data_IF_566331164413
#
_entry.id   IF_566331164413
#
_cell.length_a   1.000
_cell.length_b   1.000
_cell.length_c   1.000
_cell.angle_alpha   90.00
_cell.angle_beta   90.00
_cell.angle_gamma   90.00
#
_symmetry.space_group_name_H-M   'P 1'
#
loop_
_entity.id
_entity.type
_entity.pdbx_description
1 polymer ?
#
# COMPACT_ATOMS: atom_id res chain seq x y z
N UNK A 1 -13.79 41.61 -84.98
CA UNK A 1 -13.60 42.88 -85.63
C UNK A 1 -13.08 43.88 -85.00
N UNK A 2 -12.70 43.63 -83.70
CA UNK A 2 -11.57 44.68 -82.60
C UNK A 2 -10.37 44.40 -83.29
N UNK A 3 -9.27 43.66 -84.05
CA UNK A 3 -7.85 43.97 -84.39
C UNK A 3 -8.40 45.01 -85.68
N UNK A 4 -9.16 44.92 -86.54
CA UNK A 4 -9.16 45.61 -87.97
C UNK A 4 -9.14 47.55 -87.40
N UNK A 5 -9.18 47.54 -86.31
CA UNK A 5 -9.44 49.56 -86.45
C UNK A 5 -8.08 49.09 -85.27
N UNK A 6 -6.99 48.84 -84.73
CA UNK A 6 -6.12 48.88 -83.22
C UNK A 6 -4.78 49.57 -83.79
N UNK A 7 -4.52 49.40 -85.37
CA UNK A 7 -3.59 50.36 -86.12
C UNK A 7 -4.07 51.74 -86.25
N UNK A 8 -5.14 52.19 -86.26
CA UNK A 8 -5.63 53.32 -86.59
C UNK A 8 -5.32 54.28 -85.17
N UNK A 9 -6.27 53.24 -83.77
CA UNK A 9 -5.56 54.05 -82.28
C UNK A 9 -4.45 53.85 -82.07
N UNK A 10 -3.52 52.73 -82.59
CA UNK A 10 -1.99 53.23 -82.25
C UNK A 10 -1.35 54.69 -82.47
N UNK A 11 -1.78 54.63 -83.91
CA UNK A 11 -1.09 56.17 -84.75
C UNK A 11 -1.84 57.17 -83.89
N UNK A 12 -2.80 57.24 -83.02
CA UNK A 12 -3.33 58.61 -82.96
C UNK A 12 -3.23 58.67 -81.15
N UNK A 13 -2.50 57.98 -80.77
CA UNK A 13 -2.38 58.17 -79.36
C UNK A 13 -1.46 58.88 -79.07
N UNK A 14 -1.25 60.04 -78.50
CA UNK A 14 0.26 60.56 -77.90
C UNK A 14 0.63 59.64 -76.25
N UNK A 15 1.56 59.66 -75.97
CA UNK A 15 2.30 59.63 -74.51
C UNK A 15 1.86 60.78 -73.14
N UNK A 16 1.26 61.67 -73.93
CA UNK A 16 0.19 62.34 -72.94
C UNK A 16 -1.08 61.51 -72.58
N UNK A 17 -1.74 60.29 -73.21
CA UNK A 17 -2.74 59.76 -73.08
C UNK A 17 -2.31 58.20 -72.38
N UNK A 18 -2.98 57.98 -71.16
CA UNK A 18 -2.75 56.87 -70.26
C UNK A 18 -3.01 55.25 -70.98
N UNK A 19 -3.65 55.86 -72.27
CA UNK A 19 -4.10 54.28 -72.70
C UNK A 19 -2.89 54.24 -74.15
N UNK A 20 -1.74 54.93 -73.80
CA UNK A 20 -0.72 54.80 -75.26
C UNK A 20 0.16 53.93 -74.47
N UNK A 21 1.00 53.80 -73.50
CA UNK A 21 1.77 52.81 -73.10
C UNK A 21 0.97 51.38 -73.03
N UNK A 22 -0.40 51.73 -72.08
CA UNK A 22 -0.79 50.39 -71.96
C UNK A 22 -1.11 49.13 -73.40
N UNK A 23 -1.72 50.38 -74.19
CA UNK A 23 -2.37 49.44 -75.71
C UNK A 23 -0.52 49.02 -76.56
N UNK A 24 0.53 49.73 -76.53
CA UNK A 24 1.88 49.53 -76.97
C UNK A 24 2.74 47.98 -76.47
N UNK A 25 2.35 48.45 -75.01
CA UNK A 25 3.12 46.88 -74.19
C UNK A 25 1.85 45.63 -74.75
N UNK A 26 0.28 46.08 -74.68
CA UNK A 26 -0.40 44.61 -74.92
C UNK A 26 0.25 44.00 -76.65
N UNK A 27 0.39 44.79 -77.24
CA UNK A 27 -0.12 44.23 -78.25
C UNK A 27 1.57 44.11 -78.97
N UNK A 28 2.84 44.54 -78.40
CA UNK A 28 3.77 44.04 -78.56
C UNK A 28 4.26 42.71 -77.65
N UNK A 29 2.96 42.44 -76.70
CA UNK A 29 3.03 41.21 -75.86
C UNK A 29 1.91 39.95 -76.41
N UNK A 30 1.43 40.59 -76.99
CA UNK A 30 0.95 39.40 -78.15
C UNK A 30 1.33 39.14 -79.77
N UNK A 31 2.23 40.05 -79.89
CA UNK A 31 2.80 39.76 -81.00
C UNK A 31 4.33 38.89 -80.86
N UNK A 32 4.27 38.60 -79.72
CA UNK A 32 5.49 38.05 -78.87
C UNK A 32 7.09 38.85 -78.93
N UNK A 33 6.97 40.15 -78.74
CA UNK A 33 7.79 41.00 -79.29
C UNK A 33 8.13 41.18 -77.84
N UNK A 34 8.62 40.41 -76.60
CA UNK A 34 9.09 40.05 -74.93
C UNK A 34 9.95 41.07 -74.94
N UNK A 35 11.14 41.89 -75.27
CA UNK A 35 11.72 42.75 -75.21
C UNK A 35 11.06 43.98 -75.55
N UNK A 36 10.62 44.65 -76.44
CA UNK A 36 10.04 45.73 -76.87
C UNK A 36 8.73 45.93 -75.86
N UNK A 37 8.17 44.94 -75.43
CA UNK A 37 7.21 44.99 -74.69
C UNK A 37 7.65 45.29 -73.07
N UNK A 38 8.86 44.78 -72.49
CA UNK A 38 9.42 45.08 -71.39
C UNK A 38 10.17 46.55 -71.47
N UNK A 39 10.56 47.03 -72.38
CA UNK A 39 10.76 48.37 -72.72
C UNK A 39 9.74 49.80 -72.56
N UNK A 40 8.87 49.11 -73.13
CA UNK A 40 7.38 49.87 -73.25
C UNK A 40 6.93 49.65 -71.47
N UNK A 41 6.92 49.07 -70.82
CA UNK A 41 6.54 48.89 -70.02
C UNK A 41 7.01 49.40 -68.58
N UNK A 42 8.70 49.81 -68.66
CA UNK A 42 9.65 50.27 -68.04
C UNK A 42 9.46 52.02 -68.26
N UNK A 43 8.93 52.34 -69.38
CA UNK A 43 8.63 53.27 -70.03
C UNK A 43 7.06 54.04 -69.36
N UNK A 44 6.07 52.94 -69.26
CA UNK A 44 5.14 52.96 -68.61
C UNK A 44 5.41 53.54 -67.00
N UNK A 45 5.91 52.75 -66.93
CA UNK A 45 6.22 52.46 -64.90
C UNK A 45 6.35 53.84 -64.74
N UNK A 46 7.43 54.21 -65.50
CA UNK A 46 7.69 55.92 -65.04
C UNK A 46 6.76 56.79 -65.36
N UNK A 47 6.23 56.57 -65.94
CA UNK A 47 4.79 57.74 -66.62
C UNK A 47 3.59 57.32 -65.63
N UNK A 48 3.52 56.01 -64.87
CA UNK A 48 2.38 56.15 -63.62
C UNK A 48 2.52 56.53 -62.58
N UNK A 49 1.56 56.62 -61.78
CA UNK A 49 1.51 56.76 -60.19
C UNK A 49 0.89 55.74 -59.03
N UNK A 50 1.58 55.30 -58.36
CA UNK A 50 1.62 53.97 -57.59
C UNK A 50 0.30 54.58 -56.97
N UNK A 51 -0.79 53.41 -56.35
CA UNK A 51 -1.92 53.23 -55.94
C UNK A 51 -3.03 53.99 -56.91
N UNK A 52 -2.99 53.57 -58.38
CA UNK A 52 -3.80 54.09 -59.90
C UNK A 52 -3.89 52.79 -60.52
N UNK A 53 -4.99 53.16 -60.92
CA UNK A 53 -5.51 51.77 -62.37
C UNK A 53 -4.52 51.45 -63.21
N UNK A 54 -3.86 52.60 -63.76
CA UNK A 54 -2.92 52.24 -64.86
C UNK A 54 -1.40 51.79 -63.98
N UNK A 55 -1.02 51.40 -63.17
CA UNK A 55 -0.04 51.20 -62.37
C UNK A 55 -0.30 49.88 -62.05
N UNK A 56 -1.56 49.70 -61.58
CA UNK A 56 -2.32 48.10 -61.28
C UNK A 56 -1.82 46.95 -62.58
N UNK A 57 -2.63 47.74 -63.97
CA UNK A 57 -2.13 47.00 -65.65
C UNK A 57 -0.72 46.92 -65.52
N UNK A 58 -0.06 48.02 -65.32
CA UNK A 58 1.23 48.02 -65.58
C UNK A 58 2.09 46.90 -65.21
N UNK A 59 1.96 46.52 -64.04
CA UNK A 59 2.48 45.58 -63.21
C UNK A 59 1.73 44.24 -63.65
N UNK A 60 1.05 44.10 -63.92
CA UNK A 60 0.23 42.90 -64.36
C UNK A 60 0.65 42.32 -65.92
N UNK A 61 0.77 43.32 -66.55
CA UNK A 61 1.42 42.61 -67.39
C UNK A 61 2.90 42.69 -67.58
N UNK A 62 3.52 43.32 -66.78
CA UNK A 62 5.03 42.96 -66.08
C UNK A 62 5.03 41.74 -65.55
N UNK A 63 4.23 41.51 -65.02
CA UNK A 63 4.34 39.95 -64.62
C UNK A 63 3.87 39.13 -65.32
N UNK A 64 3.12 39.07 -66.42
CA UNK A 64 3.10 38.24 -67.62
C UNK A 64 4.15 38.20 -68.65
N UNK A 65 5.11 39.08 -68.83
CA UNK A 65 6.23 39.01 -69.11
C UNK A 65 7.20 38.25 -68.86
N UNK A 66 7.42 38.42 -67.08
CA UNK A 66 8.38 37.40 -66.64
C UNK A 66 7.83 36.03 -66.45
N UNK A 67 5.96 36.00 -66.66
CA UNK A 67 5.74 34.77 -66.65
C UNK A 67 6.25 33.72 -67.67
N UNK A 68 6.98 34.57 -69.27
CA UNK A 68 7.42 34.63 -70.04
C UNK A 68 8.31 34.16 -70.60
N UNK A 69 9.31 34.63 -69.33
CA UNK A 69 11.06 34.44 -68.98
C UNK A 69 11.17 33.46 -68.08
N UNK A 70 9.95 32.83 -67.71
CA UNK A 70 9.76 31.65 -66.75
C UNK A 70 10.85 31.96 -64.99
N UNK A 71 10.31 33.87 -65.22
CA UNK A 71 11.38 33.95 -63.64
C UNK A 71 9.89 33.63 -63.05
N UNK A 72 9.69 32.79 -62.10
CA UNK A 72 8.19 32.49 -61.23
C UNK A 72 8.41 33.68 -60.11
N UNK A 73 9.54 34.04 -59.28
CA UNK A 73 10.07 34.92 -58.44
C UNK A 73 9.09 36.29 -58.55
N UNK A 74 10.43 37.42 -59.91
CA UNK A 74 9.35 38.19 -60.08
C UNK A 74 8.02 38.12 -60.81
N UNK A 75 7.63 36.90 -61.55
CA UNK A 75 6.21 37.14 -61.56
C UNK A 75 5.57 37.01 -60.33
N UNK A 76 5.50 36.61 -59.28
CA UNK A 76 5.15 36.61 -58.09
C UNK A 76 5.30 38.14 -57.62
N UNK A 77 6.88 38.70 -58.04
CA UNK A 77 6.92 39.90 -56.96
C UNK A 77 5.36 40.80 -57.74
N UNK A 78 5.45 40.94 -58.93
CA UNK A 78 4.88 41.82 -60.27
C UNK A 78 3.23 41.63 -59.78
N UNK A 79 3.30 40.10 -59.29
CA UNK A 79 1.34 39.86 -59.49
C UNK A 79 0.92 40.59 -58.45
N UNK A 80 1.86 40.31 -56.57
CA UNK A 80 1.52 41.10 -55.61
C UNK A 80 1.55 42.69 -55.51
N UNK A 81 2.58 42.99 -56.58
CA UNK A 81 2.21 44.93 -56.72
C UNK A 81 1.23 44.92 -57.55
N UNK A 82 0.34 44.27 -58.59
CA UNK A 82 -0.75 44.52 -59.58
C UNK A 82 -1.66 44.60 -58.02
N UNK A 83 -1.79 43.67 -57.31
CA UNK A 83 -3.27 43.20 -56.84
C UNK A 83 -3.28 44.51 -55.70
N UNK A 84 -2.15 44.75 -55.05
CA UNK A 84 -1.91 45.33 -54.04
C UNK A 84 -2.28 47.03 -54.37
N UNK A 85 -2.17 47.30 -55.97
CA UNK A 85 -2.29 48.16 -56.58
C UNK A 85 -3.74 48.34 -56.80
N UNK A 86 -4.56 47.05 -57.32
CA UNK A 86 -5.97 46.96 -57.86
C UNK A 86 -6.77 47.00 -56.45
N UNK A 87 -6.39 46.89 -55.06
CA UNK A 87 -6.87 47.44 -53.97
C UNK A 87 -7.31 48.40 -53.53
N UNK A 88 -6.08 49.12 -53.75
CA UNK A 88 -5.92 50.32 -53.34
C UNK A 88 -6.72 51.27 -54.46
N UNK A 89 -6.60 51.04 -55.38
CA UNK A 89 -7.66 51.46 -56.80
C UNK A 89 -8.74 50.92 -56.85
N UNK A 90 -9.43 50.49 -56.09
CA UNK A 90 -10.74 49.76 -56.22
C UNK A 90 -10.84 48.76 -57.48
N UNK A 91 -10.35 48.20 -57.64
CA UNK A 91 -10.31 47.82 -59.06
C UNK A 91 -11.08 46.24 -58.94
N UNK A 92 -12.57 46.34 -58.99
CA UNK A 92 -13.10 45.01 -59.43
C UNK A 92 -12.45 43.56 -59.98
N UNK A 93 -11.60 43.97 -60.74
CA UNK A 93 -11.48 43.00 -61.50
C UNK A 93 -10.84 41.86 -61.29
N UNK A 94 -9.46 42.44 -60.30
CA UNK A 94 -8.28 41.50 -59.11
C UNK A 94 -7.91 40.13 -59.82
N UNK A 95 -7.58 40.23 -61.30
CA UNK A 95 -7.00 39.34 -61.93
C UNK A 95 -5.53 38.56 -61.35
N UNK A 96 -4.59 39.84 -61.06
CA UNK A 96 -3.80 39.77 -60.70
C UNK A 96 -3.62 38.52 -59.19
N UNK A 97 -4.44 38.31 -58.19
CA UNK A 97 -4.31 38.39 -56.97
C UNK A 97 -5.16 36.94 -57.76
N UNK A 98 -5.71 36.23 -58.35
CA UNK A 98 -6.42 34.98 -58.71
C UNK A 98 -4.97 34.30 -59.11
N UNK A 99 -4.19 34.94 -60.24
CA UNK A 99 -3.02 34.80 -60.89
C UNK A 99 -2.11 34.55 -59.67
N UNK A 100 -1.79 34.72 -58.61
CA UNK A 100 -1.50 35.00 -57.59
C UNK A 100 -1.52 33.54 -56.75
N UNK A 101 -2.39 33.89 -56.35
CA UNK A 101 -3.49 32.62 -56.02
C UNK A 101 -3.34 30.83 -56.31
N UNK A 102 -3.10 31.11 -58.00
CA UNK A 102 -3.11 29.73 -58.55
C UNK A 102 -1.01 29.45 -58.63
N UNK A 103 -0.24 30.22 -58.36
CA UNK A 103 0.83 30.29 -58.07
C UNK A 103 1.46 29.44 -56.81
N UNK A 104 0.55 30.23 -55.79
CA UNK A 104 0.41 29.69 -54.28
C UNK A 104 0.31 28.66 -53.97
N UNK A 105 -1.47 27.97 -55.05
CA UNK A 105 -1.25 26.80 -54.74
C UNK A 105 -0.23 25.95 -55.54
N UNK A 106 0.58 26.11 -56.34
CA UNK A 106 1.14 25.56 -57.04
C UNK A 106 2.35 25.04 -56.70
N UNK A 107 3.12 25.98 -55.67
CA UNK A 107 3.61 26.30 -54.95
C UNK A 107 3.71 25.31 -53.62
N UNK A 108 2.24 24.82 -53.22
CA UNK A 108 2.27 23.99 -52.07
C UNK A 108 1.62 25.02 -50.42
N UNK A 109 1.92 26.23 -51.11
CA UNK A 109 1.42 27.41 -50.31
C UNK A 109 -0.04 27.71 -50.40
N UNK A 110 -0.99 26.53 -49.71
CA UNK A 110 -2.87 26.42 -49.68
C UNK A 110 -3.42 27.26 -48.64
N UNK A 111 -2.45 28.18 -47.82
CA UNK A 111 -3.08 28.93 -46.85
C UNK A 111 -2.91 30.56 -47.59
N UNK A 112 -2.22 30.82 -48.17
CA UNK A 112 -2.34 32.23 -48.91
C UNK A 112 -2.70 32.06 -50.04
N UNK A 113 -2.89 30.66 -50.85
CA UNK A 113 -3.72 30.47 -52.09
C UNK A 113 -5.20 30.74 -51.67
N UNK A 114 -5.49 29.92 -50.34
CA UNK A 114 -7.28 30.41 -50.12
C UNK A 114 -7.41 31.49 -49.44
N UNK A 115 -6.37 31.98 -48.73
CA UNK A 115 -6.85 33.61 -48.43
C UNK A 115 -7.42 34.81 -49.07
N UNK A 116 -5.92 34.51 -50.60
CA UNK A 116 -5.55 35.31 -52.20
C UNK A 116 -7.17 35.36 -52.83
N UNK A 117 -7.38 34.45 -52.87
CA UNK A 117 -8.92 33.46 -53.32
C UNK A 117 -10.07 34.15 -52.85
N UNK A 118 -10.09 33.88 -51.41
CA UNK A 118 -11.47 34.74 -50.68
C UNK A 118 -11.63 35.79 -50.53
N UNK A 119 -10.11 36.57 -50.27
CA UNK A 119 -10.66 38.37 -50.88
C UNK A 119 -10.94 38.50 -52.02
N UNK A 120 -10.67 37.85 -52.95
CA UNK A 120 -11.01 38.21 -54.48
C UNK A 120 -12.79 37.72 -54.80
N UNK A 121 -12.68 36.49 -54.00
CA UNK A 121 -14.22 36.13 -54.28
C UNK A 121 -15.53 37.03 -53.52
N UNK A 122 -14.87 37.51 -52.57
CA UNK A 122 -15.70 38.76 -51.95
C UNK A 122 -15.85 39.76 -52.78
N UNK A 123 -14.78 40.63 -53.47
CA UNK A 123 -15.13 40.97 -54.13
C UNK A 123 -16.03 40.90 -55.42
N UNK A 124 -15.35 39.39 -55.74
CA UNK A 124 -16.34 39.34 -57.54
C UNK A 124 -17.58 39.04 -57.04
N UNK A 125 -17.92 38.53 -56.02
CA UNK A 125 -19.76 38.55 -55.94
C UNK A 125 -20.38 39.21 -55.22
N UNK A 126 -19.51 40.55 -54.84
CA UNK A 126 -20.25 41.87 -54.66
C UNK A 126 -20.36 43.05 -55.85
N UNK A 127 -19.96 42.90 -57.19
CA UNK A 127 -19.50 44.08 -57.79
C UNK A 127 -19.14 43.42 -59.41
N UNK A 128 -19.16 42.43 -59.99
CA UNK A 128 -19.38 41.40 -61.38
C UNK A 128 -20.11 40.85 -61.57
N UNK A 129 -19.84 40.91 -63.07
CA UNK A 129 -21.07 40.41 -64.02
C UNK A 129 -20.71 39.01 -64.27
N UNK A 130 -22.42 38.54 -64.13
CA UNK A 130 -22.05 36.90 -64.04
C UNK A 130 -21.36 35.74 -64.96
N UNK A 131 -20.57 36.55 -66.16
CA UNK A 131 -19.94 36.39 -67.17
C UNK A 131 -18.38 35.84 -66.60
N UNK A 132 -18.20 36.68 -65.78
CA UNK A 132 -16.68 36.66 -64.94
C UNK A 132 -16.42 35.63 -64.23
N UNK A 133 -17.70 35.68 -62.72
CA UNK A 133 -17.51 34.96 -61.62
C UNK A 133 -17.53 33.20 -62.45
N UNK A 134 -18.52 33.24 -63.43
CA UNK A 134 -17.74 31.44 -64.28
C UNK A 134 -16.60 31.20 -64.48
N UNK A 135 -15.69 32.25 -64.90
CA UNK A 135 -14.04 31.55 -65.44
C UNK A 135 -13.85 31.18 -63.90
N UNK A 136 -13.76 32.07 -62.79
CA UNK A 136 -13.29 31.41 -61.65
C UNK A 136 -13.67 31.07 -60.38
N UNK A 137 -14.69 30.24 -60.61
CA UNK A 137 -15.56 29.32 -60.01
C UNK A 137 -14.46 28.29 -60.33
N UNK A 138 -14.15 27.47 -61.34
CA UNK A 138 -13.44 26.31 -60.98
C UNK A 138 -11.84 26.29 -59.97
N UNK A 139 -11.44 27.55 -60.29
CA UNK A 139 -9.78 27.91 -59.40
C UNK A 139 -10.57 27.91 -58.12
N UNK A 140 -11.41 29.11 -58.05
CA UNK A 140 -11.79 28.93 -56.57
C UNK A 140 -12.49 27.67 -55.76
N UNK A 141 -13.03 26.88 -56.29
CA UNK A 141 -13.46 25.64 -56.13
C UNK A 141 -12.66 24.25 -56.03
N UNK A 142 -11.45 23.74 -56.92
CA UNK A 142 -9.97 23.84 -56.18
C UNK A 142 -9.32 23.71 -55.42
N UNK A 143 -8.91 25.08 -55.02
CA UNK A 143 -8.21 25.40 -53.76
C UNK A 143 -9.21 25.62 -52.80
N UNK A 144 -10.01 25.52 -52.84
CA UNK A 144 -11.22 25.58 -51.69
C UNK A 144 -10.96 24.16 -51.17
N UNK A 145 -11.20 22.72 -51.74
CA UNK A 145 -11.72 21.30 -51.80
C UNK A 145 -9.62 21.09 -51.20
N UNK A 146 -8.77 21.82 -51.95
CA UNK A 146 -7.51 21.26 -51.17
C UNK A 146 -7.42 21.88 -49.77
N UNK A 147 -7.78 23.03 -49.50
CA UNK A 147 -7.72 23.84 -48.56
C UNK A 147 -8.67 22.92 -47.01
N UNK A 148 -9.75 22.02 -47.60
CA UNK A 148 -10.79 21.32 -46.65
C UNK A 148 -10.03 20.16 -46.68
N UNK A 149 -9.17 19.69 -47.51
CA UNK A 149 -8.63 18.11 -47.03
C UNK A 149 -7.72 18.15 -46.62
N UNK A 150 -6.49 19.15 -46.86
CA UNK A 150 -5.75 19.70 -45.40
C UNK A 150 -6.13 19.71 -44.07
N UNK A 151 -7.36 20.33 -43.89
CA UNK A 151 -7.85 20.65 -42.62
C UNK A 151 -8.85 18.89 -41.75
N UNK A 152 -8.97 18.59 -43.16
CA UNK A 152 -9.61 17.37 -42.77
C UNK A 152 -8.61 16.36 -42.20
N UNK A 153 -7.11 16.56 -42.67
CA UNK A 153 -6.25 15.30 -42.41
C UNK A 153 -5.51 15.70 -40.97
N UNK A 154 -5.33 17.57 -40.81
CA UNK A 154 -5.30 17.81 -39.56
C UNK A 154 -6.25 17.40 -38.05
N UNK A 155 -7.43 17.49 -38.70
CA UNK A 155 -8.43 16.82 -37.92
C UNK A 155 -8.43 15.71 -37.53
N UNK A 156 -8.13 14.85 -38.61
CA UNK A 156 -8.30 13.17 -38.07
C UNK A 156 -6.83 12.68 -37.38
N UNK A 157 -5.91 13.81 -37.66
CA UNK A 157 -4.50 13.26 -36.65
C UNK A 157 -5.04 13.40 -35.51
N UNK A 158 -4.87 14.77 -35.21
CA UNK A 158 -5.81 15.53 -33.81
C UNK A 158 -6.72 14.38 -33.19
N UNK A 159 -7.86 13.55 -33.67
CA UNK A 159 -8.53 12.77 -32.86
C UNK A 159 -8.30 11.18 -32.55
N UNK A 160 -6.72 10.49 -33.78
CA UNK A 160 -5.87 9.88 -33.52
C UNK A 160 -5.13 10.47 -32.14
N UNK A 161 -5.37 10.81 -32.07
CA UNK A 161 -4.11 11.86 -30.85
C UNK A 161 -4.81 11.20 -30.05
N UNK A 162 -6.23 12.27 -29.74
CA UNK A 162 -7.04 12.25 -28.84
C UNK A 162 -7.09 10.75 -28.10
N UNK A 163 -7.74 10.02 -29.49
CA UNK A 163 -7.84 8.69 -28.49
C UNK A 163 -6.87 7.87 -28.22
N UNK A 164 -5.80 8.07 -28.49
CA UNK A 164 -4.47 7.38 -28.45
C UNK A 164 -3.98 8.15 -27.08
N UNK A 165 -4.29 9.09 -26.04
CA UNK A 165 -4.06 9.83 -24.81
C UNK A 165 -5.27 8.87 -24.56
N UNK A 166 -5.92 9.53 -24.47
CA UNK A 166 -7.39 8.10 -23.60
C UNK A 166 -7.17 7.19 -23.32
N UNK A 167 -7.15 5.86 -24.32
CA UNK A 167 -6.47 4.48 -24.13
C UNK A 167 -5.28 4.75 -23.18
N UNK A 168 -4.23 5.44 -22.93
CA UNK A 168 -3.08 5.39 -22.38
C UNK A 168 -3.43 5.72 -20.48
N UNK A 169 -4.48 6.51 -20.95
CA UNK A 169 -4.99 6.95 -19.49
C UNK A 169 -5.47 5.90 -18.90
N UNK A 170 -6.38 5.67 -19.87
CA UNK A 170 -7.56 4.22 -19.74
C UNK A 170 -6.41 2.81 -18.67
N UNK A 171 -5.27 2.94 -19.53
CA UNK A 171 -4.07 1.65 -19.40
C UNK A 171 -3.31 1.89 -18.07
N UNK A 172 -3.00 3.56 -17.73
CA UNK A 172 -2.55 3.72 -16.58
C UNK A 172 -3.16 3.96 -15.35
N UNK A 173 -4.70 4.21 -15.32
CA UNK A 173 -6.01 3.59 -14.26
C UNK A 173 -5.64 2.01 -14.21
N UNK A 174 -5.99 1.05 -14.97
CA UNK A 174 -6.22 0.03 -14.68
C UNK A 174 -4.98 -0.47 -14.01
N UNK A 175 -3.21 -0.22 -14.58
CA UNK A 175 -2.93 -1.08 -13.55
C UNK A 175 -2.41 -0.63 -12.62
N UNK A 176 -2.40 0.90 -12.07
CA UNK A 176 -2.73 1.33 -10.66
C UNK A 176 -3.85 0.33 -9.80
N UNK A 177 -5.15 0.45 -10.08
CA UNK A 177 -5.80 -0.80 -9.67
C UNK A 177 -5.34 -1.93 -9.30
N UNK A 178 -4.72 -2.54 -10.25
CA UNK A 178 -4.28 -3.85 -10.09
C UNK A 178 -3.36 -3.92 -9.06
N UNK A 179 -1.95 -2.80 -8.58
CA UNK A 179 -1.15 -2.68 -8.41
C UNK A 179 -1.41 -1.89 -6.64
N UNK A 180 -2.76 -1.64 -6.06
CA UNK A 180 -3.28 -1.17 -5.46
C UNK A 180 -4.20 -2.38 -4.20
N UNK A 181 -4.97 -3.45 -5.62
CA UNK A 181 -5.55 -4.41 -5.21
C UNK A 181 -4.39 -5.47 -4.52
N UNK A 182 -3.34 -5.48 -5.43
CA UNK A 182 -2.18 -6.81 -4.84
C UNK A 182 -1.68 -6.48 -3.61
N UNK A 183 -1.45 -4.94 -3.49
CA UNK A 183 -0.98 -4.46 -2.18
C UNK A 183 -1.59 -4.89 -0.86
N UNK A 184 -3.49 -4.15 -0.90
CA UNK A 184 -4.26 -4.08 -0.61
C UNK A 184 -4.47 -6.23 0.04
N UNK A 185 -4.04 -6.90 -0.61
CA UNK A 185 -3.79 -8.35 -0.33
C UNK A 185 -3.25 -8.79 0.17
N UNK A 186 -1.40 -8.51 -0.09
CA UNK A 186 -0.49 -8.96 0.23
C UNK A 186 -0.34 -8.14 2.13
N UNK A 187 -0.80 -6.98 2.10
CA UNK A 187 -0.85 -6.33 3.46
C UNK A 187 -2.02 -7.15 4.66
N UNK A 188 -3.27 -7.45 4.16
CA UNK A 188 -3.79 -8.53 4.56
C UNK A 188 -3.40 -9.53 5.07
N UNK A 189 -2.72 -10.46 4.19
CA UNK A 189 -1.88 -11.42 4.50
C UNK A 189 -0.98 -11.28 5.84
N UNK A 190 0.00 -10.16 5.58
CA UNK A 190 0.96 -10.13 6.30
C UNK A 190 0.70 -10.03 7.75
N UNK A 191 -0.33 -9.06 7.53
CA UNK A 191 -1.04 -8.95 9.34
C UNK A 191 -1.81 -10.18 9.94
N UNK A 192 -2.80 -10.70 9.33
CA UNK A 192 -2.66 -11.94 9.49
C UNK A 192 -1.39 -12.73 9.93
N UNK A 193 -0.74 -13.02 8.89
CA UNK A 193 0.73 -13.95 9.52
C UNK A 193 1.19 -13.20 10.54
N UNK A 194 1.31 -11.95 11.30
CA UNK A 194 1.92 -11.51 12.18
C UNK A 194 0.84 -12.10 13.65
N UNK A 195 -0.61 -11.59 13.44
CA UNK A 195 -0.94 -12.03 14.64
C UNK A 195 -0.95 -13.65 14.98
N UNK A 196 -0.66 -14.51 13.86
CA UNK A 196 -0.63 -15.92 14.45
C UNK A 196 0.44 -16.21 14.80
N UNK A 197 1.41 -15.53 14.65
CA UNK A 197 3.39 -15.46 14.87
C UNK A 197 3.67 -14.62 16.13
N UNK A 198 2.32 -14.08 16.83
CA UNK A 198 2.16 -13.63 17.93
C UNK A 198 1.55 -14.47 19.15
N UNK A 199 0.45 -15.11 18.39
CA UNK A 199 -0.20 -16.01 19.01
C UNK A 199 0.33 -17.36 19.17
N UNK A 200 1.30 -17.90 18.60
CA UNK A 200 2.13 -19.17 18.67
C UNK A 200 3.05 -18.90 19.34
N UNK A 201 3.54 -17.19 19.35
CA UNK A 201 4.72 -17.47 20.84
C UNK A 201 4.36 -17.05 22.35
N UNK A 202 3.22 -16.99 22.43
CA UNK A 202 2.45 -16.85 23.54
C UNK A 202 2.07 -18.06 23.92
N UNK A 203 1.55 -18.97 23.21
CA UNK A 203 0.95 -20.14 23.11
C UNK A 203 2.14 -20.90 23.95
N UNK A 204 3.95 -20.86 22.90
CA UNK A 204 4.76 -21.86 23.08
C UNK A 204 5.23 -21.06 24.35
N UNK A 205 5.41 -20.19 24.58
CA UNK A 205 5.62 -19.27 26.14
C UNK A 205 4.91 -19.93 27.24
N UNK A 206 3.52 -20.03 26.96
CA UNK A 206 2.78 -21.15 27.92
C UNK A 206 3.00 -22.38 27.93
N UNK A 207 3.46 -22.97 27.04
CA UNK A 207 4.03 -24.46 27.20
C UNK A 207 5.36 -24.66 27.88
N UNK A 208 6.48 -23.58 27.47
CA UNK A 208 7.04 -23.92 28.47
C UNK A 208 6.95 -23.77 29.64
N UNK A 209 6.03 -22.81 30.12
CA UNK A 209 5.74 -22.82 31.49
C UNK A 209 5.15 -23.80 32.02
N UNK A 210 4.23 -24.51 31.44
CA UNK A 210 3.79 -25.78 31.65
C UNK A 210 4.64 -26.51 32.25
N UNK A 211 5.65 -26.59 31.67
CA UNK A 211 6.62 -28.08 31.30
C UNK A 211 7.40 -27.80 32.39
N UNK A 212 8.24 -25.91 32.58
CA UNK A 212 8.86 -26.12 33.73
C UNK A 212 8.04 -26.93 34.99
N UNK A 213 6.83 -26.01 35.24
CA UNK A 213 5.92 -26.51 36.62
C UNK A 213 5.90 -27.91 36.49
N UNK A 214 5.60 -28.60 35.34
CA UNK A 214 5.71 -30.42 35.37
C UNK A 214 7.04 -30.63 36.00
N UNK A 215 8.25 -29.94 35.42
CA UNK A 215 8.86 -30.64 36.15
C UNK A 215 9.63 -30.66 37.37
N UNK A 216 8.74 -29.43 37.79
CA UNK A 216 9.01 -28.79 39.35
C UNK A 216 8.14 -29.67 40.19
N UNK A 217 6.79 -29.91 39.72
CA UNK A 217 5.90 -30.83 40.18
C UNK A 217 6.35 -32.32 40.66
N UNK A 218 7.09 -33.16 39.26
CA UNK A 218 8.25 -34.27 39.21
C UNK A 218 9.45 -34.34 40.39
N UNK A 219 9.90 -33.44 40.05
CA UNK A 219 11.18 -33.35 41.47
C UNK A 219 10.92 -33.13 42.75
N UNK A 220 9.90 -32.84 42.97
CA UNK A 220 9.20 -32.98 44.63
C UNK A 220 8.72 -34.56 44.54
N UNK A 221 7.84 -34.88 43.58
CA UNK A 221 7.67 -36.23 43.62
C UNK A 221 8.79 -37.43 43.82
N UNK A 222 10.05 -36.67 43.12
CA UNK A 222 11.16 -38.04 43.33
C UNK A 222 11.78 -38.25 45.03
N UNK A 223 11.96 -36.40 45.48
CA UNK A 223 12.31 -36.26 46.53
C UNK A 223 11.46 -37.06 47.27
N UNK A 224 10.31 -37.24 47.61
CA UNK A 224 8.98 -38.05 48.44
C UNK A 224 9.53 -39.09 48.01
N UNK A 225 9.86 -39.76 47.08
CA UNK A 225 10.11 -41.23 46.64
C UNK A 225 11.47 -41.67 47.17
N UNK A 226 12.74 -40.78 47.39
CA UNK A 226 13.71 -40.78 47.84
C UNK A 226 13.61 -41.03 49.17
N UNK A 227 13.00 -40.17 50.12
CA UNK A 227 12.69 -40.26 51.28
C UNK A 227 11.96 -41.01 52.12
N UNK A 228 11.37 -41.85 51.10
CA UNK A 228 10.12 -43.21 51.40
C UNK A 228 11.06 -44.08 51.21
N UNK A 229 11.90 -44.40 50.52
CA UNK A 229 12.94 -45.80 50.55
C UNK A 229 13.82 -45.45 51.50
N UNK A 230 14.26 -44.33 51.80
CA UNK A 230 15.92 -43.95 52.63
C UNK A 230 14.94 -44.24 54.26
N UNK A 231 13.98 -43.94 54.49
CA UNK A 231 12.99 -44.70 55.45
C UNK A 231 12.84 -46.17 55.81
N UNK A 232 12.54 -46.46 54.80
CA UNK A 232 12.59 -48.17 54.71
C UNK A 232 14.04 -48.78 54.94
N UNK A 233 14.99 -48.08 54.25
CA UNK A 233 16.34 -48.63 54.24
C UNK A 233 16.82 -48.70 55.94
N UNK A 234 16.30 -47.64 56.35
CA UNK A 234 16.94 -47.22 57.55
C UNK A 234 15.75 -48.04 58.60
N UNK A 235 14.50 -48.27 58.73
CA UNK A 235 13.71 -49.53 59.30
C UNK A 235 14.50 -51.32 58.93
N UNK A 236 14.60 -51.12 57.65
CA UNK A 236 15.40 -52.62 57.52
C UNK A 236 16.72 -52.88 58.00
N UNK A 237 17.89 -51.84 58.27
CA UNK A 237 18.97 -51.59 59.10
C UNK A 237 18.71 -51.68 61.07
N UNK A 238 17.53 -51.10 61.00
CA UNK A 238 17.38 -51.24 62.54
C UNK A 238 16.98 -52.03 63.26
N UNK A 239 15.74 -53.35 62.24
CA UNK A 239 15.61 -54.49 62.19
C UNK A 239 16.28 -55.48 62.47
N UNK A 240 17.32 -55.66 61.68
CA UNK A 240 18.71 -56.52 61.07
C UNK A 240 19.83 -56.32 62.47
N UNK A 241 19.69 -54.76 63.20
CA UNK A 241 20.39 -54.82 64.31
C UNK A 241 19.73 -55.33 65.56
N UNK A 242 18.64 -55.07 65.21
CA UNK A 242 17.97 -55.46 66.59
C UNK A 242 17.65 -56.84 66.16
N UNK A 243 17.50 -58.05 65.54
CA UNK A 243 17.78 -59.32 64.86
C UNK A 243 19.53 -59.82 65.89
N UNK A 244 20.55 -59.15 65.17
CA UNK A 244 21.75 -59.49 65.58
C UNK A 244 22.24 -59.26 67.08
N UNK A 245 21.19 -58.16 67.39
CA UNK A 245 21.52 -57.89 69.02
C UNK A 245 21.28 -58.80 70.20
N UNK A 246 20.10 -59.33 69.53
CA UNK A 246 19.26 -60.76 69.89
C UNK A 246 19.92 -62.25 70.08
N UNK A 247 20.05 -62.53 68.48
CA UNK A 247 21.08 -63.22 68.24
C UNK A 247 22.83 -63.57 69.50
N UNK A 248 22.74 -62.61 69.01
CA UNK A 248 23.96 -62.57 70.23
C UNK A 248 24.25 -62.33 71.62
N UNK A 249 23.14 -62.22 72.12
CA UNK A 249 22.41 -62.30 73.76
C UNK A 249 22.18 -63.85 73.74
N UNK A 250 21.24 -64.38 73.07
CA UNK A 250 21.34 -65.81 73.19
C UNK A 250 22.17 -66.90 73.26
N UNK A 251 22.94 -66.45 72.28
CA UNK A 251 24.34 -67.55 71.83
C UNK A 251 25.49 -67.74 73.23
N UNK A 252 24.91 -66.44 74.10
CA UNK A 252 25.86 -66.47 75.56
C UNK A 252 25.04 -66.47 76.37
N UNK A 253 23.88 -67.57 76.37
CA UNK A 253 23.13 -67.65 77.45
C UNK A 253 22.58 -66.96 78.09
N UNK A 254 22.19 -64.97 77.96
CA UNK A 254 21.65 -64.04 78.70
C UNK A 254 20.22 -63.80 78.18
N UNK A 255 19.22 -64.92 78.44
CA UNK A 255 18.21 -65.51 78.16
C UNK A 255 17.43 -64.32 79.07
N UNK A 256 17.61 -64.09 80.26
CA UNK A 256 16.85 -62.72 80.96
C UNK A 256 17.23 -60.80 80.47
N UNK A 257 18.26 -61.20 80.06
CA UNK A 257 18.27 -59.61 79.19
C UNK A 257 17.47 -59.37 78.01
N UNK A 258 17.62 -60.70 76.97
CA UNK A 258 16.64 -60.61 76.16
C UNK A 258 15.15 -60.21 76.17
N UNK A 259 14.75 -61.33 77.28
CA UNK A 259 13.30 -60.64 77.73
C UNK A 259 13.08 -59.32 78.48
N UNK A 260 14.32 -59.24 79.51
CA UNK A 260 13.80 -57.49 79.66
C UNK A 260 14.24 -56.61 78.00
N UNK A 261 14.54 -56.65 76.88
CA UNK A 261 14.81 -55.95 76.08
C UNK A 261 13.46 -56.33 75.07
N UNK A 262 13.24 -57.58 74.98
CA UNK A 262 12.01 -57.51 74.41
C UNK A 262 9.94 -57.10 75.07
N UNK A 263 10.82 -57.19 76.27
CA UNK A 263 9.62 -57.07 77.18
C UNK A 263 9.57 -54.93 77.19
N UNK A 264 10.05 -54.51 76.81
CA UNK A 264 10.14 -53.54 77.15
C UNK A 264 9.49 -52.16 76.27
N UNK A 265 8.49 -51.39 76.49
CA UNK A 265 7.66 -50.56 75.39
C UNK A 265 8.59 -49.21 74.88
N UNK A 266 9.97 -49.19 75.70
CA UNK A 266 10.46 -48.43 74.73
C UNK A 266 11.13 -48.20 73.66
N UNK A 267 11.21 -49.18 73.47
CA UNK A 267 11.21 -49.71 72.12
C UNK A 267 10.41 -48.75 70.82
N UNK A 268 9.44 -49.23 71.21
CA UNK A 268 7.92 -49.25 70.76
C UNK A 268 7.54 -47.07 71.10
N UNK A 269 8.05 -46.91 71.91
CA UNK A 269 8.06 -45.23 71.88
C UNK A 269 9.25 -44.54 71.51
N UNK A 270 10.07 -45.15 71.24
CA UNK A 270 11.25 -43.99 70.18
C UNK A 270 10.76 -44.69 68.55
N UNK A 271 10.34 -45.54 68.73
CA UNK A 271 10.14 -45.82 67.09
C UNK A 271 9.14 -44.56 66.69
N UNK A 272 8.13 -44.58 67.64
CA UNK A 272 7.10 -43.42 67.20
C UNK A 272 7.49 -42.09 67.37
N UNK A 273 7.91 -41.34 68.39
CA UNK A 273 8.99 -40.09 68.19
C UNK A 273 10.03 -40.00 66.81
N UNK A 274 10.40 -40.79 66.28
CA UNK A 274 10.91 -41.17 65.05
C UNK A 274 10.30 -40.64 64.11
N UNK A 275 9.09 -41.51 64.24
CA UNK A 275 7.91 -41.61 62.87
C UNK A 275 7.45 -40.52 63.04
N UNK A 276 7.31 -39.37 63.91
CA UNK A 276 6.99 -37.90 63.93
C UNK A 276 7.75 -37.09 63.84
N UNK A 277 8.71 -37.39 63.93
CA UNK A 277 9.86 -36.27 63.41
C UNK A 277 10.19 -36.39 61.98
N UNK A 278 9.99 -37.69 61.40
CA UNK A 278 10.04 -38.12 60.01
C UNK A 278 8.96 -37.45 59.42
N UNK A 279 7.98 -37.37 59.60
CA UNK A 279 6.23 -36.64 59.24
C UNK A 279 6.43 -35.20 59.57
N UNK A 280 6.97 -34.74 60.27
CA UNK A 280 6.94 -33.23 60.62
C UNK A 280 8.35 -32.87 59.47
N UNK A 281 9.59 -33.29 59.53
CA UNK A 281 10.51 -32.76 58.32
C UNK A 281 9.77 -33.34 56.72
N UNK A 282 9.06 -34.41 57.04
CA UNK A 282 8.83 -34.52 55.43
C UNK A 282 7.60 -33.94 54.63
N UNK A 283 6.53 -33.21 55.62
CA UNK A 283 5.15 -32.81 55.58
C UNK A 283 6.07 -31.29 55.58
N UNK A 284 7.22 -30.89 56.30
CA UNK A 284 6.91 -29.25 56.20
C UNK A 284 7.90 -28.62 54.95
N UNK A 285 8.84 -30.09 54.62
CA UNK A 285 10.05 -29.84 53.12
C UNK A 285 8.52 -29.57 52.14
N UNK A 286 7.62 -30.42 52.05
CA UNK A 286 6.60 -30.11 50.58
C UNK A 286 5.35 -28.72 51.06
N UNK A 287 5.08 -28.22 52.15
CA UNK A 287 4.34 -27.46 52.70
C UNK A 287 4.92 -26.56 53.79
N UNK A 288 5.79 -26.08 52.56
CA UNK A 288 6.75 -24.99 54.14
C UNK A 288 6.45 -23.67 54.65
N UNK A 289 4.82 -23.21 54.03
CA UNK A 289 4.60 -22.23 54.83
C UNK A 289 3.19 -22.63 55.61
N UNK A 290 3.02 -23.93 55.79
CA UNK A 290 1.91 -24.48 56.50
C UNK A 290 1.79 -24.34 57.80
N UNK A 291 2.53 -23.90 58.45
CA UNK A 291 2.29 -23.40 59.92
C UNK A 291 1.93 -21.95 60.04
N UNK A 292 2.47 -20.86 59.07
CA UNK A 292 2.13 -19.72 58.49
C UNK A 292 0.62 -19.33 57.76
N UNK A 293 0.59 -19.93 56.82
CA UNK A 293 -0.79 -20.22 56.45
C UNK A 293 -2.08 -20.82 57.19
N UNK A 294 -1.62 -21.90 57.96
CA UNK A 294 -2.78 -22.31 58.92
C UNK A 294 -2.82 -21.30 60.13
N UNK A 295 -1.92 -20.71 60.52
CA UNK A 295 -2.00 -19.54 61.33
C UNK A 295 -2.59 -18.17 60.99
N UNK A 296 -2.70 -18.20 59.98
CA UNK A 296 -3.62 -16.88 59.58
C UNK A 296 -4.80 -17.20 59.25
N UNK A 297 -5.32 -18.28 59.27
CA UNK A 297 -6.64 -18.55 59.64
C UNK A 297 -6.96 -18.79 60.80
N UNK A 298 -6.51 -18.56 61.48
CA UNK A 298 -6.45 -18.40 63.09
C UNK A 298 -6.62 -16.65 63.66
N UNK A 299 -8.02 -16.52 64.56
CA UNK A 299 -7.93 -15.41 65.37
C UNK A 299 -6.29 -15.44 65.75
N UNK A 300 -5.79 -14.04 66.31
CA UNK A 300 -4.21 -13.80 66.88
C UNK A 300 -4.20 -14.71 68.11
N UNK A 301 -5.28 -14.43 69.52
CA UNK A 301 -5.39 -15.25 70.41
C UNK A 301 -5.57 -17.05 70.70
N UNK A 302 -5.95 -17.25 69.22
CA UNK A 302 -6.08 -18.98 68.74
C UNK A 302 -4.99 -19.59 68.34
N UNK A 303 -3.97 -18.48 67.67
CA UNK A 303 -2.75 -18.96 66.50
C UNK A 303 -1.99 -20.40 67.60
N UNK A 304 -1.04 -21.33 66.94
CA UNK A 304 -0.30 -22.17 67.39
C UNK A 304 0.95 -21.62 66.92
N UNK A 305 1.63 -21.96 67.95
CA UNK A 305 3.39 -22.01 67.92
C UNK A 305 3.96 -23.26 68.62
N UNK A 306 4.77 -23.95 67.58
CA UNK A 306 5.63 -25.13 68.37
C UNK A 306 6.23 -24.68 69.63
N UNK A 307 6.27 -25.76 70.35
CA UNK A 307 7.27 -25.56 71.54
C UNK A 307 8.89 -25.51 70.78
N UNK A 308 9.83 -24.55 71.79
CA UNK A 308 11.36 -24.92 71.34
C UNK A 308 12.04 -25.68 71.62
N UNK A 309 12.26 -26.07 69.92
CA UNK A 309 13.13 -27.25 69.62
C UNK A 309 12.04 -28.56 68.81
N UNK A 310 10.72 -28.19 69.01
CA UNK A 310 9.79 -28.49 67.68
C UNK A 310 9.23 -28.05 66.75
N UNK A 311 9.02 -29.27 65.77
CA UNK A 311 9.00 -28.10 64.05
C UNK A 311 7.52 -28.06 64.20
N UNK A 312 6.31 -28.87 64.80
CA UNK A 312 4.94 -29.13 64.89
C UNK A 312 4.13 -30.09 66.10
N UNK A 313 3.63 -29.19 66.76
CA UNK A 313 2.89 -30.04 67.63
C UNK A 313 1.77 -30.76 66.97
N UNK A 314 1.02 -31.68 68.60
CA UNK A 314 -0.33 -32.72 68.10
C UNK A 314 -1.38 -31.39 67.09
N UNK A 315 -1.56 -30.55 67.24
CA UNK A 315 -2.55 -29.78 66.89
C UNK A 315 -1.93 -29.63 65.51
N UNK A 316 -0.93 -29.10 65.15
CA UNK A 316 -0.36 -28.82 63.73
C UNK A 316 -0.53 -30.23 62.86
N UNK A 317 -0.01 -31.45 63.58
CA UNK A 317 -0.11 -32.91 62.87
C UNK A 317 -1.31 -33.15 63.06
N UNK A 318 -2.15 -33.00 63.59
CA UNK A 318 -3.74 -33.35 63.07
C UNK A 318 -4.35 -32.37 61.71
N UNK A 319 -3.84 -31.26 61.74
CA UNK A 319 -4.35 -30.64 60.56
C UNK A 319 -3.83 -30.76 59.34
N UNK A 320 -1.96 -30.82 59.66
CA UNK A 320 -1.27 -31.67 58.78
C UNK A 320 -1.80 -33.16 58.15
N UNK A 321 -2.19 -34.40 58.78
CA UNK A 321 -3.03 -35.17 57.61
C UNK A 321 -4.28 -35.15 57.19
N UNK A 322 -4.94 -34.14 57.88
CA UNK A 322 -6.28 -33.76 57.07
C UNK A 322 -5.89 -33.16 55.80
N UNK A 323 -4.94 -32.49 55.70
CA UNK A 323 -4.35 -31.68 54.71
C UNK A 323 -3.84 -32.54 53.57
N UNK A 324 -3.18 -33.69 54.20
CA UNK A 324 -3.13 -34.75 52.90
C UNK A 324 -4.06 -35.87 52.60
N UNK A 325 -5.28 -35.44 53.42
CA UNK A 325 -6.57 -36.50 52.81
C UNK A 325 -6.80 -37.19 53.93
N UNK A 326 -6.36 -37.51 54.93
CA UNK A 326 -6.47 -38.23 56.09
C UNK A 326 -7.58 -37.86 56.78
N UNK A 327 -8.93 -37.38 56.35
CA UNK A 327 -9.94 -37.33 57.40
C UNK A 327 -10.10 -37.70 58.61
N UNK A 328 -10.74 -38.95 58.62
CA UNK A 328 -10.72 -39.68 59.76
C UNK A 328 -10.51 -39.77 61.07
N UNK A 329 -10.73 -39.04 62.04
CA UNK A 329 -10.49 -38.82 63.32
C UNK A 329 -9.77 -40.30 63.78
N UNK A 330 -10.30 -41.27 63.35
CA UNK A 330 -10.06 -42.59 63.90
C UNK A 330 -8.76 -42.89 63.45
N UNK A 331 -8.33 -42.35 62.21
CA UNK A 331 -7.17 -42.75 61.31
C UNK A 331 -6.02 -42.05 62.20
N UNK A 332 -6.61 -40.56 62.22
CA UNK A 332 -5.62 -39.71 63.04
C UNK A 332 -4.72 -39.88 64.09
N UNK A 333 -6.05 -40.45 64.72
CA UNK A 333 -6.24 -41.06 66.63
C UNK A 333 -4.70 -42.35 66.11
N UNK A 334 -4.98 -43.35 65.44
CA UNK A 334 -4.05 -44.51 65.17
C UNK A 334 -2.67 -44.07 64.67
N UNK A 335 -2.45 -43.14 63.78
CA UNK A 335 -1.53 -42.44 63.50
C UNK A 335 -0.41 -41.54 64.42
N UNK A 336 -1.11 -40.95 65.39
CA UNK A 336 -0.54 -40.20 66.45
C UNK A 336 -0.45 -40.64 67.71
N UNK A 337 -1.38 -41.97 67.84
CA UNK A 337 -1.84 -42.79 69.45
C UNK A 337 -2.22 -42.25 69.76
N UNK A 338 -3.69 -41.96 69.86
CA UNK A 338 -4.12 -41.06 70.71
C UNK A 338 -5.68 -41.37 70.84
N UNK A 339 -6.61 -41.31 71.84
CA UNK A 339 -7.93 -41.65 71.49
C UNK A 339 -8.55 -40.77 70.63
N UNK A 340 -9.46 -41.58 69.50
CA UNK A 340 -10.36 -41.01 69.02
C UNK A 340 -11.08 -39.61 69.14
N UNK A 341 -11.70 -39.68 70.89
CA UNK A 341 -12.31 -38.64 71.44
C UNK A 341 -11.29 -36.89 71.52
N UNK A 342 -9.94 -37.35 71.92
CA UNK A 342 -9.08 -36.95 72.03
C UNK A 342 -9.16 -35.68 70.79
N UNK A 343 -8.93 -36.63 69.32
CA UNK A 343 -8.39 -36.18 67.97
C UNK A 343 -9.93 -34.67 67.62
N UNK A 344 -11.18 -35.20 67.92
CA UNK A 344 -12.49 -35.07 67.99
C UNK A 344 -12.53 -33.16 68.99
N UNK A 345 -11.49 -33.22 70.18
CA UNK A 345 -11.29 -32.20 71.19
C UNK A 345 -10.63 -31.48 70.22
N UNK A 346 -9.40 -32.09 70.14
CA UNK A 346 -8.31 -30.29 69.18
C UNK A 346 -8.80 -30.32 67.96
N UNK A 347 -9.83 -30.88 67.25
CA UNK A 347 -10.22 -30.62 65.73
C UNK A 347 -11.47 -29.11 66.50
N UNK A 348 -12.05 -29.39 67.32
CA UNK A 348 -12.67 -28.81 67.93
C UNK A 348 -12.46 -27.02 68.10
N UNK A 349 -11.81 -27.39 69.43
CA UNK A 349 -10.85 -26.73 69.43
C UNK A 349 -10.45 -25.60 68.94
N UNK A 350 -9.45 -26.08 67.75
CA UNK A 350 -9.28 -25.44 66.54
C UNK A 350 -9.90 -24.47 65.70
N UNK A 351 -11.25 -24.91 65.38
CA UNK A 351 -11.89 -24.62 64.76
C UNK A 351 -12.95 -23.30 65.44
N UNK A 352 -13.29 -23.58 66.76
CA UNK A 352 -13.58 -22.60 67.00
C UNK A 352 -12.56 -21.43 67.14
N UNK A 353 -11.57 -21.26 67.38
CA UNK A 353 -10.66 -20.36 66.87
C UNK A 353 -10.58 -19.55 65.44
N UNK A 354 -10.97 -20.12 64.30
CA UNK A 354 -11.18 -19.63 62.98
C UNK A 354 -11.98 -17.93 62.98
N UNK A 355 -11.12 -17.53 62.02
CA UNK A 355 -11.19 -16.09 61.70
C UNK A 355 -12.72 -16.39 60.55
N UNK A 356 -13.04 -17.09 59.84
CA UNK A 356 -13.85 -17.30 58.92
C UNK A 356 -14.68 -18.70 59.16
N UNK A 357 -15.44 -18.72 58.33
CA UNK A 357 -16.68 -19.99 58.60
C UNK A 357 -16.15 -21.54 59.36
N UNK A 358 -16.61 -21.59 60.71
CA UNK A 358 -16.17 -22.99 61.09
C UNK A 358 -16.18 -24.06 60.44
N UNK A 359 -17.43 -24.47 59.86
CA UNK A 359 -17.81 -25.28 59.23
C UNK A 359 -16.47 -25.61 57.74
N UNK A 360 -16.42 -24.51 57.08
CA UNK A 360 -15.29 -24.82 55.64
C UNK A 360 -14.03 -24.68 56.19
N UNK A 361 -13.61 -24.90 57.52
CA UNK A 361 -12.19 -24.48 58.17
C UNK A 361 -11.56 -25.66 57.11
N UNK A 362 -11.71 -26.91 57.84
CA UNK A 362 -10.93 -28.04 56.98
C UNK A 362 -10.60 -28.19 55.75
N UNK A 363 -11.95 -27.73 54.71
CA UNK A 363 -11.78 -27.32 53.25
C UNK A 363 -10.25 -26.66 53.10
N UNK A 364 -10.46 -25.51 53.86
CA UNK A 364 -9.40 -24.15 53.58
C UNK A 364 -8.10 -24.73 54.04
N UNK A 365 -7.97 -25.81 54.98
CA UNK A 365 -6.70 -26.29 55.32
C UNK A 365 -6.42 -27.17 54.28
N UNK A 366 -7.02 -28.15 53.74
CA UNK A 366 -6.80 -28.76 52.48
C UNK A 366 -6.40 -27.95 51.34
N UNK A 367 -6.53 -27.11 51.02
CA UNK A 367 -6.40 -25.86 49.83
C UNK A 367 -4.60 -25.27 50.30
N UNK A 368 -4.38 -25.19 51.66
CA UNK A 368 -2.74 -25.00 51.78
C UNK A 368 -2.05 -25.50 50.72
N UNK A 369 -1.11 -24.65 49.84
CA UNK A 369 0.24 -24.63 49.03
C UNK A 369 -0.74 -25.63 47.60
N UNK A 370 -1.99 -24.94 47.34
CA UNK A 370 -2.56 -25.50 46.23
C UNK A 370 -2.37 -24.41 45.12
N UNK A 371 -2.30 -23.06 45.63
CA UNK A 371 -2.29 -21.70 44.82
C UNK A 371 -1.15 -21.70 43.82
N UNK A 372 -1.23 -22.16 42.55
CA UNK A 372 -0.70 -21.82 41.35
C UNK A 372 -0.41 -20.59 41.20
#
# INVERSE_FOLDING_TARGET
>A
MARKYLDSVNITLKPVNKLYYQRRCITNFHNANYQDAMQINDEWMLNCKQGTQSYATMAYYRSEIYRVYNNKDMQKYWLAVASINELQSAMMNQVALWNLAEIMNNDGDIDHAFSYVECSWQNISQFSTHKRSWVVTPILTQISQEYRTKLGKVNSTVTWLLCATLLSIIFLLLSLIIVLRERKLTNAAQHSLKITYEELAILNKRLSNLNTRLVDSNRVKDQYITNFFHICSEYIEKMDNYRLKINRKLKVNQIKEVINLTSSEQMKEDERKMLLKHFDKVFLNLYPNFVEEFNAMLKPEARITPKRGEQMNTTLRIFALIRLGINGSSNIAEFLNYAPNSIYAYRARTKNGAIKDRDDFENQIMKIGLTV
#
